data_IF_777543523158
#
_entry.id   IF_777543523158
#
_cell.length_a   1.000
_cell.length_b   1.000
_cell.length_c   1.000
_cell.angle_alpha   90.00
_cell.angle_beta   90.00
_cell.angle_gamma   90.00
#
_symmetry.space_group_name_H-M   'P 1'
#
loop_
_entity.id
_entity.type
_entity.pdbx_description
1 polymer ?
#
# COMPACT_ATOMS: atom_id res chain seq x y z
N UNK A 1 3.90 8.47 -9.05
CA UNK A 1 2.76 8.79 -9.34
C UNK A 1 1.99 7.28 -9.07
N UNK A 2 2.49 6.61 -10.08
CA UNK A 2 1.45 5.46 -10.45
C UNK A 2 1.33 4.18 -9.38
N UNK A 3 2.58 3.78 -8.85
CA UNK A 3 2.89 2.64 -7.67
C UNK A 3 2.05 3.48 -6.27
N UNK A 4 1.93 4.52 -6.16
CA UNK A 4 1.02 5.25 -5.01
C UNK A 4 -0.58 4.78 -5.14
N UNK A 5 -0.85 5.00 -6.60
CA UNK A 5 -2.17 4.91 -7.36
C UNK A 5 -3.10 3.51 -6.84
N UNK A 6 -1.96 2.83 -7.49
CA UNK A 6 -2.16 1.43 -7.02
C UNK A 6 -1.98 0.49 -5.80
N UNK A 7 -1.25 1.08 -4.87
CA UNK A 7 -1.53 0.83 -3.37
C UNK A 7 -2.63 1.47 -2.99
N UNK A 8 -3.32 2.68 -2.93
CA UNK A 8 -4.89 3.26 -3.30
C UNK A 8 -5.62 2.54 -3.48
N UNK A 9 -5.35 2.39 -4.71
CA UNK A 9 -6.73 1.32 -5.48
C UNK A 9 -7.06 0.20 -4.32
N UNK A 10 -5.97 -0.87 -4.06
CA UNK A 10 -6.25 -2.16 -3.15
C UNK A 10 -6.82 -1.33 -1.80
N UNK A 11 -6.98 -0.06 -1.27
CA UNK A 11 -7.57 0.35 -0.18
C UNK A 11 -8.73 0.57 -0.24
N UNK A 12 -9.05 1.19 -1.26
CA UNK A 12 -10.65 1.34 -1.84
C UNK A 12 -10.79 2.86 -2.44
N UNK A 13 -9.61 3.63 -2.15
CA UNK A 13 -9.33 4.67 -1.98
C UNK A 13 -9.03 5.54 -3.31
N UNK A 14 -9.54 5.35 -4.56
CA UNK A 14 -9.31 5.12 -6.12
C UNK A 14 -8.81 6.87 -6.45
N UNK A 15 -9.56 7.65 -5.56
CA UNK A 15 -9.68 9.32 -6.36
C UNK A 15 -9.06 9.72 -4.98
N UNK A 16 -8.33 9.40 -3.93
CA UNK A 16 -7.42 9.45 -3.18
C UNK A 16 -5.96 10.50 -3.69
N UNK A 17 -5.77 11.96 -3.57
CA UNK A 17 -4.24 11.92 -3.94
C UNK A 17 -3.92 12.87 -2.63
N UNK A 18 -2.68 12.38 -2.40
CA UNK A 18 -2.08 13.59 -1.22
C UNK A 18 -1.01 14.52 -1.60
N UNK A 19 -1.81 16.06 -1.89
CA UNK A 19 -0.52 17.27 -1.81
C UNK A 19 0.08 17.45 -1.18
N UNK A 20 0.32 17.55 0.18
CA UNK A 20 0.97 17.33 1.23
C UNK A 20 1.18 16.30 2.10
N UNK A 21 2.06 16.52 3.02
CA UNK A 21 2.54 15.25 4.50
C UNK A 21 1.60 15.75 5.19
N UNK A 22 1.00 16.66 5.31
CA UNK A 22 -0.01 17.25 6.73
C UNK A 22 -1.55 16.40 5.80
N UNK A 23 -1.72 16.42 4.39
CA UNK A 23 -3.03 15.86 3.97
C UNK A 23 -3.00 14.03 4.27
N UNK A 24 -1.59 13.92 3.95
CA UNK A 24 -1.54 12.09 4.01
C UNK A 24 -1.88 11.71 6.01
N UNK A 25 -1.40 12.46 6.84
CA UNK A 25 -1.33 12.34 8.09
C UNK A 25 -2.90 12.84 8.99
N UNK A 26 -3.21 12.96 8.46
CA UNK A 26 -4.91 14.00 8.24
C UNK A 26 -5.71 12.54 7.97
N UNK A 27 -5.58 12.05 6.68
CA UNK A 27 -6.04 11.26 6.37
C UNK A 27 -5.86 9.53 6.75
N UNK A 28 -4.48 9.57 7.26
CA UNK A 28 -4.44 8.19 8.46
C UNK A 28 -5.01 8.40 9.98
N UNK A 29 -4.74 9.39 10.42
CA UNK A 29 -5.53 9.67 11.34
C UNK A 29 -6.94 9.59 11.65
N UNK A 30 -7.90 9.96 10.53
CA UNK A 30 -9.35 10.04 9.92
C UNK A 30 -9.73 8.35 10.09
N UNK A 31 -10.70 8.27 11.33
CA UNK A 31 -11.35 7.03 11.60
C UNK A 31 -12.32 6.72 10.52
N UNK A 32 -12.08 6.06 9.58
CA UNK A 32 -12.76 5.69 8.26
C UNK A 32 -13.24 4.09 9.19
N UNK A 33 -14.42 4.05 8.63
CA UNK A 33 -15.18 3.14 8.85
C UNK A 33 -14.76 1.85 7.53
N UNK A 34 -14.30 2.19 6.74
CA UNK A 34 -13.74 0.91 5.31
C UNK A 34 -12.93 0.56 5.21
N UNK A 35 -11.65 1.75 5.81
CA UNK A 35 -9.74 1.17 6.10
C UNK A 35 -9.66 1.86 7.48
N UNK A 36 -9.31 0.27 7.60
CA UNK A 36 -8.63 0.45 9.22
C UNK A 36 -7.09 1.61 9.27
N UNK A 37 -7.33 2.34 10.25
CA UNK A 37 -6.05 3.52 10.68
C UNK A 37 -4.56 2.20 10.23
N UNK A 38 -4.52 1.18 11.33
CA UNK A 38 -3.41 0.23 10.79
C UNK A 38 -2.62 -0.20 9.42
N UNK A 39 -3.82 -0.16 8.65
CA UNK A 39 -4.06 -0.80 6.96
C UNK A 39 -3.15 0.38 6.56
N UNK A 40 -3.95 1.62 6.54
CA UNK A 40 -3.41 3.30 5.89
C UNK A 40 -2.05 3.31 6.24
N UNK A 41 -1.61 3.13 7.53
CA UNK A 41 -0.41 3.16 8.15
C UNK A 41 0.94 2.00 7.75
N UNK A 42 0.38 0.93 7.44
CA UNK A 42 1.15 -0.10 6.58
C UNK A 42 1.32 0.36 5.39
N UNK A 43 0.36 0.14 4.68
CA UNK A 43 0.30 0.84 3.54
C UNK A 43 1.52 2.18 3.19
N UNK A 44 0.91 2.88 3.82
CA UNK A 44 1.74 4.58 3.83
C UNK A 44 3.01 3.85 3.68
N UNK A 45 3.66 3.50 5.02
CA UNK A 45 4.89 3.14 5.25
C UNK A 45 5.79 2.11 4.31
N UNK A 46 5.08 1.11 4.05
CA UNK A 46 5.55 0.21 2.67
C UNK A 46 5.34 1.03 1.37
N UNK A 47 4.80 1.91 0.99
CA UNK A 47 5.36 2.59 -0.10
C UNK A 47 6.29 4.37 0.20
N UNK A 48 6.49 4.49 0.78
CA UNK A 48 7.25 5.57 1.14
C UNK A 48 8.67 4.68 0.86
N UNK A 49 8.79 4.12 1.98
CA UNK A 49 9.93 3.08 1.79
C UNK A 49 10.63 2.17 0.77
N UNK A 50 9.49 1.33 -0.19
CA UNK A 50 10.04 0.94 -1.17
C UNK A 50 10.59 1.75 -2.53
N UNK A 51 9.43 3.13 -2.79
CA UNK A 51 9.59 4.34 -3.13
C UNK A 51 11.52 4.89 -2.94
N UNK A 52 11.57 5.10 -1.57
CA UNK A 52 12.89 5.64 -1.04
C UNK A 52 14.15 4.48 -1.68
N UNK A 53 13.80 3.37 -1.47
CA UNK A 53 14.98 2.35 -1.79
C UNK A 53 14.82 2.11 -3.40
N UNK A 54 13.18 2.08 -4.22
CA UNK A 54 14.21 2.10 -5.63
C UNK A 54 14.29 3.98 -6.21
N UNK A 55 14.53 4.72 -5.46
CA UNK A 55 15.38 5.91 -5.70
C UNK A 55 16.45 5.71 -5.57
N UNK A 56 16.92 4.81 -4.44
CA UNK A 56 18.52 5.00 -4.04
C UNK A 56 19.49 3.90 -4.70
N UNK A 57 18.49 2.98 -5.47
CA UNK A 57 19.05 1.61 -5.76
C UNK A 57 19.40 2.56 -7.69
N UNK A 58 18.37 3.02 -8.23
CA UNK A 58 18.22 3.87 -9.23
C UNK A 58 19.93 4.60 -9.51
N UNK A 59 19.93 5.44 -8.62
CA UNK A 59 20.72 6.27 -8.21
C UNK A 59 22.33 5.89 -8.27
N UNK A 60 22.65 4.64 -7.26
CA UNK A 60 23.78 3.63 -7.15
C UNK A 60 23.95 2.88 -8.58
N UNK A 61 22.98 2.31 -9.12
CA UNK A 61 23.43 1.34 -9.61
C UNK A 61 22.45 1.56 -11.40
N UNK A 62 21.80 2.64 -11.46
CA UNK A 62 21.16 2.93 -13.15
C UNK A 62 20.24 2.07 -13.10
N UNK A 63 19.76 1.40 -12.63
CA UNK A 63 18.62 0.29 -12.70
C UNK A 63 17.41 0.76 -12.09
N UNK A 64 16.27 0.87 -12.87
CA UNK A 64 14.70 1.44 -12.60
C UNK A 64 14.12 -0.12 -12.50
N UNK A 65 13.03 0.26 -11.74
CA UNK A 65 12.35 -1.04 -11.89
C UNK A 65 10.63 -0.35 -12.01
N UNK A 66 9.58 -1.50 -12.69
CA UNK A 66 8.74 -1.14 -13.22
C UNK A 66 7.79 -1.18 -12.23
N UNK A 67 6.64 0.07 -12.30
CA UNK A 67 5.68 0.53 -11.50
C UNK A 67 5.25 -0.82 -10.46
N UNK A 68 4.76 -1.48 -11.59
CA UNK A 68 4.00 -3.16 -11.22
C UNK A 68 4.51 -4.29 -10.17
N UNK A 69 6.08 -4.03 -11.08
CA UNK A 69 7.08 -5.20 -9.57
C UNK A 69 7.62 -3.83 -8.36
N UNK A 70 7.34 -2.97 -8.02
CA UNK A 70 7.68 -2.24 -6.97
C UNK A 70 6.31 -2.31 -6.20
N UNK A 71 4.78 -2.08 -7.09
CA UNK A 71 3.87 -2.52 -6.19
C UNK A 71 3.76 -3.76 -5.61
N UNK A 72 4.04 -5.04 -6.62
CA UNK A 72 3.97 -6.50 -5.71
C UNK A 72 4.77 -6.75 -4.85
N UNK A 73 6.07 -5.82 -4.35
CA UNK A 73 6.72 -6.09 -3.22
C UNK A 73 6.34 -4.64 -2.03
N UNK A 74 5.45 -3.88 -2.23
CA UNK A 74 4.41 -3.61 -1.50
C UNK A 74 3.55 -4.18 -0.92
N UNK A 75 2.61 -4.80 -1.51
CA UNK A 75 1.90 -6.06 -1.71
C UNK A 75 2.43 -6.99 -0.77
N UNK A 76 3.22 -7.26 -1.14
CA UNK A 76 3.88 -9.16 -0.52
C UNK A 76 4.25 -8.66 0.83
N UNK A 77 4.92 -7.08 1.18
CA UNK A 77 5.18 -6.92 2.84
C UNK A 77 4.36 -6.31 3.19
N UNK A 78 3.35 -6.05 2.74
CA UNK A 78 1.80 -5.85 3.51
C UNK A 78 1.46 -7.13 4.33
N UNK A 79 1.05 -8.23 3.03
CA UNK A 79 0.64 -9.51 3.29
C UNK A 79 1.35 -10.11 4.32
N UNK A 80 2.80 -10.05 4.27
CA UNK A 80 3.77 -10.90 5.72
C UNK A 80 3.60 -9.77 6.51
N UNK A 81 3.00 -8.65 7.03
CA UNK A 81 2.93 -8.12 8.01
C UNK A 81 1.79 -8.33 8.59
N UNK A 82 0.93 -8.64 7.85
CA UNK A 82 -1.32 -8.47 8.27
C UNK A 82 -0.83 -10.49 8.62
N UNK A 83 -0.16 -11.14 7.70
CA UNK A 83 -0.13 -12.57 8.09
C UNK A 83 0.84 -12.77 9.39
N UNK A 84 1.67 -12.04 9.66
CA UNK A 84 2.30 -12.38 11.05
C UNK A 84 1.63 -11.70 11.97
N UNK A 85 0.89 -10.91 11.88
CA UNK A 85 0.11 -10.32 13.16
C UNK A 85 -0.81 -11.93 14.04
N UNK A 86 -1.58 -10.79 15.20
CA UNK A 86 -2.27 -11.84 15.68
C UNK A 86 -3.41 -12.70 15.50
N UNK A 87 -4.14 -13.81 15.12
CA UNK A 87 -5.05 -14.31 14.83
C UNK A 87 -6.16 -13.43 14.38
N UNK A 88 -6.42 -13.04 15.42
CA UNK A 88 -8.09 -12.65 16.14
C UNK A 88 -8.05 -10.72 14.84
N UNK A 89 -7.19 -10.04 14.48
CA UNK A 89 -7.32 -8.90 13.90
C UNK A 89 -6.86 -9.46 12.75
N UNK A 90 -6.02 -10.60 12.26
CA UNK A 90 -5.60 -11.06 11.08
C UNK A 90 -6.85 -11.24 9.79
N UNK A 91 -8.04 -11.93 10.28
CA UNK A 91 -9.12 -12.43 9.29
C UNK A 91 -10.04 -10.68 9.16
N UNK A 92 -10.17 -9.67 9.73
CA UNK A 92 -10.75 -8.54 9.27
C UNK A 92 -9.65 -7.53 8.41
N UNK A 93 -8.17 -7.66 8.75
CA UNK A 93 -7.36 -6.69 8.05
C UNK A 93 -6.80 -7.15 6.45
N UNK A 94 -7.05 -8.38 6.34
CA UNK A 94 -6.82 -9.08 5.55
C UNK A 94 -7.81 -9.31 4.34
N UNK A 95 -9.30 -9.52 5.08
CA UNK A 95 -9.96 -9.09 4.25
C UNK A 95 -10.73 -7.52 3.61
N UNK A 96 -9.84 -6.86 4.57
CA UNK A 96 -10.08 -5.10 4.31
C UNK A 96 -9.11 -4.99 2.90
N UNK A 97 -7.78 -5.51 3.06
CA UNK A 97 -6.50 -5.96 2.13
C UNK A 97 -7.42 -6.49 0.50
N UNK A 98 -7.90 -7.31 1.22
CA UNK A 98 -8.01 -8.36 -0.54
C UNK A 98 -9.81 -7.84 -1.12
N UNK A 99 -10.34 -6.98 -0.66
CA UNK A 99 -11.79 -6.36 -0.78
C UNK A 99 -11.93 -6.20 -2.32
N UNK A 100 -10.48 -5.14 -2.62
CA UNK A 100 -10.16 -4.40 -4.07
C UNK A 100 -9.30 -5.51 -4.53
N UNK A 101 -9.57 -6.24 -4.70
CA UNK A 101 -8.22 -7.04 -5.85
C UNK A 101 -9.37 -7.17 -7.40
N UNK A 102 -8.00 -6.56 -8.00
CA UNK A 102 -8.62 -6.98 -9.32
C UNK A 102 -8.70 -8.23 -9.85
N UNK A 103 -10.01 -8.98 -9.84
CA UNK A 103 -10.10 -10.30 -10.40
C UNK A 103 -9.36 -10.10 -11.23
N UNK A 104 -8.68 -11.07 -11.23
CA UNK A 104 -7.78 -11.79 -12.22
C UNK A 104 -8.92 -11.86 -13.43
N UNK A 105 -8.74 -11.71 -14.28
CA UNK A 105 -9.45 -12.13 -15.51
C UNK A 105 -8.78 -13.23 -15.94
N UNK A 106 -9.60 -14.03 -16.20
CA UNK A 106 -8.72 -15.63 -16.29
C UNK A 106 -8.00 -15.67 -17.75
N UNK A 107 -7.12 -15.54 -18.35
CA UNK A 107 -6.49 -15.82 -19.38
C UNK A 107 -6.15 -16.66 -19.75
#
# INVERSE_FOLDING_TARGET
MQVWKLTLQRLGEQNLAFATWSHLIAWILDPSKFTPKILKLLAVHATIFFLWQERNIRLQDNVSCTPNLSFRRIDRSIRDALLARNRMLRSYLLSSWFVHEPRVSAV
#
